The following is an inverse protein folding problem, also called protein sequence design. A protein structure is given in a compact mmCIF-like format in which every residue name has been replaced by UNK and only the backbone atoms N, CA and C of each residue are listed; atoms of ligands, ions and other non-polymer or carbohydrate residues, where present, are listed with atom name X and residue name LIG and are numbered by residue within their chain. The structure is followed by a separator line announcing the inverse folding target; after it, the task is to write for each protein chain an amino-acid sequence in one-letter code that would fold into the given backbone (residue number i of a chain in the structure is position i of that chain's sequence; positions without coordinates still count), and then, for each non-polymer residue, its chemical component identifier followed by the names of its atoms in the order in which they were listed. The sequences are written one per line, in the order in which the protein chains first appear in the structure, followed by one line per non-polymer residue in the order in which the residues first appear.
data_IF_525390319888
#
_entry.id   IF_525390319888
#
_cell.length_a   1.000
_cell.length_b   1.000
_cell.length_c   1.000
_cell.angle_alpha   90.00
_cell.angle_beta   90.00
_cell.angle_gamma   90.00
#
_symmetry.space_group_name_H-M   'P 1'
#
loop_
_entity.id
_entity.type
_entity.pdbx_description
1 polymer ?
#
# COMPACT_ATOMS: atom_id res chain seq x y z
N UNK A 1 -4.61 -19.71 1.04
CA UNK A 1 -3.17 -18.74 0.92
C UNK A 1 -3.21 -17.79 1.40
N UNK A 2 -1.97 -18.03 2.32
CA UNK A 2 -2.00 -17.30 3.57
C UNK A 2 -1.85 -16.22 3.24
N UNK A 3 -0.79 -15.44 2.93
CA UNK A 3 -0.07 -13.71 2.42
C UNK A 3 0.03 -13.61 1.09
N UNK A 4 -0.44 -11.91 1.14
CA UNK A 4 -0.01 -12.13 -0.37
C UNK A 4 0.91 -10.35 -0.02
N UNK A 5 2.33 -10.39 -0.86
CA UNK A 5 2.81 -8.86 -1.35
C UNK A 5 2.56 -8.04 -2.28
N UNK A 6 2.29 -7.29 -1.47
CA UNK A 6 1.84 -5.55 -2.31
C UNK A 6 2.95 -5.27 -2.52
N UNK A 7 3.95 -5.06 -3.86
CA UNK A 7 5.31 -4.30 -3.91
C UNK A 7 4.51 -2.89 -4.74
N UNK A 8 4.74 -2.00 -3.90
CA UNK A 8 5.05 -0.45 -4.45
C UNK A 8 5.80 -0.54 -5.75
N UNK A 9 4.61 -0.20 -6.91
CA UNK A 9 5.24 0.27 -8.42
C UNK A 9 5.15 1.94 -8.28
N UNK A 10 6.05 1.78 -9.37
CA UNK A 10 6.68 3.47 -10.15
C UNK A 10 5.74 4.42 -10.42
N UNK A 11 4.53 3.36 -10.86
CA UNK A 11 3.36 4.37 -11.85
C UNK A 11 2.89 5.37 -11.09
N UNK A 12 3.27 6.60 -10.86
CA UNK A 12 2.82 7.74 -10.76
C UNK A 12 1.51 8.10 -11.21
N UNK A 13 0.28 8.62 -10.28
CA UNK A 13 -0.62 8.80 -10.41
C UNK A 13 -2.00 7.79 -10.87
N UNK A 14 -1.95 6.13 -10.91
CA UNK A 14 -2.85 5.05 -11.00
C UNK A 14 -2.25 3.99 -9.62
N UNK A 15 -1.53 4.55 -8.89
CA UNK A 15 -0.90 3.87 -7.78
C UNK A 15 -2.07 3.51 -6.58
N UNK A 16 -2.86 4.73 -5.95
CA UNK A 16 -3.50 4.29 -5.53
C UNK A 16 -4.77 3.33 -5.41
N UNK A 17 -5.49 3.48 -7.03
CA UNK A 17 -6.41 2.64 -7.95
C UNK A 17 -5.84 1.05 -7.80
N UNK A 18 -4.96 1.11 -8.09
CA UNK A 18 -4.08 -0.17 -8.24
C UNK A 18 -3.87 -0.92 -7.26
N UNK A 19 -3.16 -0.43 -6.27
CA UNK A 19 -3.31 -0.91 -4.61
C UNK A 19 -4.49 -1.01 -4.00
N UNK A 20 -5.69 -0.04 -3.73
CA UNK A 20 -7.38 -0.41 -3.52
C UNK A 20 -7.83 -1.83 -4.53
N UNK A 21 -7.69 -2.03 -5.55
CA UNK A 21 -8.19 -3.02 -6.15
C UNK A 21 -7.71 -4.55 -5.97
N UNK A 22 -6.48 -4.32 -5.90
CA UNK A 22 -5.17 -5.43 -5.01
C UNK A 22 -6.11 -5.55 -3.37
N UNK A 23 -6.21 -5.02 -2.70
CA UNK A 23 -7.10 -4.83 -0.95
C UNK A 23 -7.97 -5.34 -1.16
N UNK A 24 -8.68 -5.35 -1.83
CA UNK A 24 -10.38 -5.20 -2.17
C UNK A 24 -10.17 -6.73 -2.74
N UNK A 25 -9.56 -7.07 -3.89
CA UNK A 25 -9.49 -8.66 -3.75
C UNK A 25 -8.95 -9.45 -2.93
N UNK A 26 -8.12 -9.14 -2.32
CA UNK A 26 -7.47 -10.46 -1.21
C UNK A 26 -8.49 -9.98 0.04
N UNK A 27 -9.38 -9.21 0.27
CA UNK A 27 -10.32 -9.21 1.17
C UNK A 27 -11.65 -10.43 0.61
N UNK A 28 -11.77 -10.30 -0.90
CA UNK A 28 -12.83 -11.27 -1.25
C UNK A 28 -12.19 -11.99 -1.42
N UNK A 29 -11.08 -12.76 -1.59
CA UNK A 29 -10.57 -14.06 -1.62
C UNK A 29 -10.19 -14.67 0.09
N UNK A 30 -10.37 -13.98 0.67
CA UNK A 30 -9.83 -14.36 2.45
C UNK A 30 -8.33 -14.39 2.78
N UNK A 31 -7.46 -13.72 2.33
CA UNK A 31 -5.92 -13.59 2.22
C UNK A 31 -6.24 -13.17 3.95
N UNK A 32 -5.35 -13.63 4.07
CA UNK A 32 -5.07 -13.57 6.34
C UNK A 32 -4.50 -11.97 6.05
N UNK A 33 -3.12 -11.94 5.48
CA UNK A 33 -1.67 -11.26 6.18
C UNK A 33 -1.57 -10.49 4.54
N UNK A 34 -1.57 -9.43 5.10
CA UNK A 34 -1.08 -8.25 3.23
C UNK A 34 0.34 -7.54 3.68
N UNK A 35 1.72 -7.73 3.42
CA UNK A 35 2.90 -7.30 3.30
C UNK A 35 3.17 -6.27 1.93
N UNK A 36 2.96 -5.16 2.73
CA UNK A 36 3.05 -3.78 1.87
C UNK A 36 4.60 -3.13 1.97
N UNK A 37 5.22 -3.55 0.30
CA UNK A 37 6.68 -2.47 0.53
C UNK A 37 6.30 -1.23 -0.34
N UNK A 38 6.76 -0.12 1.15
CA UNK A 38 6.32 1.38 0.71
C UNK A 38 7.76 2.11 0.90
N UNK A 39 7.89 2.96 0.33
CA UNK A 39 9.61 3.35 0.00
C UNK A 39 9.45 4.82 1.46
N UNK A 40 10.73 4.91 2.08
CA UNK A 40 11.01 5.64 3.30
C UNK A 40 11.76 6.83 3.09
N UNK A 41 11.63 7.78 3.42
CA UNK A 41 11.20 9.65 2.93
C UNK A 41 10.04 10.11 2.58
N UNK A 42 9.19 9.76 2.74
CA UNK A 42 7.60 10.06 2.62
C UNK A 42 7.29 11.18 4.00
N UNK A 43 8.41 11.41 3.92
CA UNK A 43 7.88 12.84 5.25
C UNK A 43 7.86 13.97 4.74
N UNK A 44 6.74 14.86 5.09
CA UNK A 44 6.05 16.14 4.30
C UNK A 44 7.24 17.06 3.99
N UNK A 45 8.62 17.17 4.24
CA UNK A 45 9.63 17.75 4.03
C UNK A 45 10.25 17.26 2.67
N UNK A 46 10.17 18.02 1.59
CA UNK A 46 10.67 17.93 0.74
C UNK A 46 10.18 17.04 -0.92
N UNK A 47 9.66 17.91 -1.63
CA UNK A 47 9.97 17.11 -3.63
C UNK A 47 8.66 16.62 -3.94
N UNK A 48 8.07 15.68 -3.40
CA UNK A 48 6.72 15.15 -4.15
C UNK A 48 5.26 15.37 -2.81
N UNK A 49 4.70 15.54 -2.53
CA UNK A 49 3.31 15.93 -2.56
C UNK A 49 2.46 14.91 -3.16
N UNK A 50 2.76 14.72 -4.17
CA UNK A 50 1.70 13.56 -4.95
C UNK A 50 1.92 12.02 -4.52
N UNK A 51 3.44 11.63 -4.68
CA UNK A 51 4.03 10.61 -4.46
C UNK A 51 3.35 10.22 -2.69
N UNK A 52 3.51 11.15 -1.64
CA UNK A 52 3.89 10.84 -0.77
C UNK A 52 2.12 10.76 -0.12
N UNK A 53 0.84 11.43 -0.82
CA UNK A 53 0.25 10.84 -1.26
C UNK A 53 -0.60 9.64 -1.24
N UNK A 54 -0.40 9.14 -2.07
CA UNK A 54 -0.59 7.85 -2.68
C UNK A 54 0.05 6.93 -1.52
N UNK A 55 1.05 6.48 -1.01
CA UNK A 55 1.45 5.91 0.25
C UNK A 55 0.89 6.14 1.26
N UNK A 56 0.35 7.39 1.80
CA UNK A 56 -0.45 7.43 2.95
C UNK A 56 -1.93 7.12 2.69
N UNK A 57 -2.47 6.75 1.31
CA UNK A 57 -3.56 6.66 0.87
C UNK A 57 -3.66 4.90 0.71
N UNK A 58 -2.59 4.07 0.29
CA UNK A 58 -2.81 3.38 0.71
C UNK A 58 -2.30 2.59 1.60
N UNK A 59 -1.53 2.89 2.44
CA UNK A 59 -1.85 2.28 4.03
C UNK A 59 -2.57 2.75 4.67
N UNK A 60 -3.74 3.54 4.45
CA UNK A 60 -4.78 3.90 5.26
C UNK A 60 -5.64 2.88 4.69
N UNK A 61 -5.62 2.47 3.43
CA UNK A 61 -6.32 1.51 3.10
C UNK A 61 -6.20 0.13 3.72
N UNK A 62 -5.11 -0.47 3.54
CA UNK A 62 -4.60 -1.18 4.33
C UNK A 62 -4.80 -1.52 5.95
N UNK A 63 -4.88 -0.34 6.49
CA UNK A 63 -5.23 -0.37 8.51
C UNK A 63 -7.39 -0.42 8.07
N UNK A 64 -7.73 0.31 7.44
CA UNK A 64 -9.05 -0.23 6.81
C UNK A 64 -9.83 -1.40 6.59
N UNK A 65 -8.78 -2.30 5.45
CA UNK A 65 -9.00 -3.52 5.15
C UNK A 65 -9.57 -4.58 6.31
N UNK A 66 -9.05 -4.60 7.19
CA UNK A 66 -9.01 -5.57 8.28
C UNK A 66 -8.03 -6.79 8.19
N UNK A 67 -7.79 -6.94 7.44
CA UNK A 67 -6.79 -7.63 7.12
C UNK A 67 -5.45 -7.53 7.56
N UNK A 68 -4.84 -9.06 8.45
CA UNK A 68 -3.70 -8.24 9.28
C UNK A 68 -2.33 -7.76 7.83
N UNK A 69 -2.12 -7.21 8.66
CA UNK A 69 -0.80 -6.30 7.81
C UNK A 69 0.67 -6.01 8.15
N UNK A 70 1.72 -5.78 7.61
CA UNK A 70 3.19 -5.52 7.48
C UNK A 70 3.25 -4.21 6.46
N UNK A 71 3.67 -3.08 6.91
CA UNK A 71 4.54 -2.23 6.50
C UNK A 71 5.58 -1.80 6.15
N UNK A 72 6.74 -2.32 5.23
CA UNK A 72 8.14 -2.41 4.76
C UNK A 72 8.36 -1.18 4.26
N UNK A 73 9.00 -0.30 4.72
CA UNK A 73 8.98 1.26 4.28
C UNK A 73 10.93 1.10 4.00
N UNK A 74 11.17 1.15 2.36
CA UNK A 74 12.68 0.57 1.90
C UNK A 74 13.12 1.74 1.79
N UNK A 75 14.04 2.67 2.38
CA UNK A 75 14.89 3.63 2.26
C UNK A 75 15.82 3.95 1.49
#
# INVERSE_FOLDING_TARGET
MDTLILVSSNEIGQRFAQHNNVIEAAKKAGVKHIIYTSLLGVTNDNTVKSLAGEYVETEAALKASGITYTILRNG
#
